data_IF_732172449947
#
_entry.id   IF_732172449947
#
_cell.length_a   1.000
_cell.length_b   1.000
_cell.length_c   1.000
_cell.angle_alpha   90.00
_cell.angle_beta   90.00
_cell.angle_gamma   90.00
#
_symmetry.space_group_name_H-M   'P 1'
#
loop_
_entity.id
_entity.type
_entity.pdbx_description
1 polymer ?
#
# COMPACT_ATOMS: atom_id res chain seq x y z
N UNK A 1 8.06 8.60 9.93
CA UNK A 1 7.04 7.89 9.20
C UNK A 1 7.08 8.15 7.67
N UNK A 2 6.91 6.97 7.20
CA UNK A 2 6.12 7.38 5.23
C UNK A 2 5.04 6.64 5.11
N UNK A 3 4.69 6.97 3.74
CA UNK A 3 3.54 6.23 3.24
C UNK A 3 4.69 4.39 3.43
N UNK A 4 2.99 3.81 3.30
CA UNK A 4 3.66 2.44 2.85
C UNK A 4 4.08 1.74 1.42
N UNK A 5 5.12 1.22 1.49
CA UNK A 5 5.65 0.78 0.16
C UNK A 5 5.24 -0.70 -0.25
N UNK A 6 4.09 -1.16 -0.99
CA UNK A 6 3.97 -2.81 -0.94
C UNK A 6 4.82 -3.47 -1.74
N UNK A 7 6.10 -4.00 -0.88
CA UNK A 7 7.26 -4.37 -1.81
C UNK A 7 7.15 -5.69 -2.75
N UNK A 8 6.43 -6.42 -1.82
CA UNK A 8 6.77 -8.19 -1.36
C UNK A 8 4.81 -8.69 -1.35
N UNK A 9 4.96 -9.80 -1.63
CA UNK A 9 3.48 -10.52 -0.67
C UNK A 9 3.83 -10.70 0.53
N UNK A 10 4.41 -11.18 0.66
CA UNK A 10 4.84 -11.29 2.47
C UNK A 10 4.26 -10.12 3.29
N UNK A 11 4.48 -8.80 3.06
CA UNK A 11 3.87 -7.50 3.51
C UNK A 11 2.80 -7.01 3.07
N UNK A 12 2.10 -7.91 1.42
CA UNK A 12 0.66 -7.89 1.63
C UNK A 12 -0.74 -8.04 2.50
N UNK A 13 0.48 -9.47 2.69
CA UNK A 13 -0.18 -10.49 3.72
C UNK A 13 -0.46 -10.17 4.87
N UNK A 14 0.73 -9.79 5.81
CA UNK A 14 0.76 -8.87 6.92
C UNK A 14 -0.31 -7.26 7.29
N UNK A 15 -0.35 -6.79 5.93
CA UNK A 15 -1.17 -5.94 5.96
C UNK A 15 -2.41 -6.46 5.97
N UNK A 16 -3.12 -7.14 5.75
CA UNK A 16 -3.89 -7.95 5.14
C UNK A 16 -4.31 -8.16 6.78
N UNK A 17 -3.44 -8.90 7.21
CA UNK A 17 -3.81 -9.47 8.89
C UNK A 17 -4.04 -8.25 9.48
N UNK A 18 -3.10 -8.05 9.60
CA UNK A 18 -3.20 -6.57 10.50
C UNK A 18 -4.10 -5.42 10.43
N UNK A 19 -4.65 -4.77 9.23
CA UNK A 19 -5.96 -4.57 9.31
C UNK A 19 -7.06 -4.91 9.15
N UNK A 20 -7.58 -6.60 8.84
CA UNK A 20 -8.23 -7.29 9.71
C UNK A 20 -8.78 -7.03 10.90
N UNK A 21 -7.73 -7.20 11.77
CA UNK A 21 -7.73 -7.37 13.18
C UNK A 21 -8.21 -5.85 13.79
N UNK A 22 -7.07 -5.01 12.99
CA UNK A 22 -7.98 -3.97 13.74
C UNK A 22 -9.05 -3.29 13.34
N UNK A 23 -9.73 -3.71 12.05
CA UNK A 23 -10.96 -2.98 11.87
C UNK A 23 -11.89 -3.63 12.38
N UNK A 24 -11.88 -5.13 12.37
CA UNK A 24 -12.72 -6.14 13.05
C UNK A 24 -13.75 -6.08 12.25
N UNK A 25 -14.99 -5.82 12.14
CA UNK A 25 -16.39 -6.58 11.23
C UNK A 25 -16.83 -5.30 10.27
N UNK A 26 -15.86 -4.19 10.04
CA UNK A 26 -16.11 -2.60 9.45
C UNK A 26 -15.93 -3.48 8.29
N UNK A 27 -16.85 -1.99 7.18
CA UNK A 27 -16.78 -2.01 5.77
C UNK A 27 -15.54 -2.46 4.93
N UNK A 28 -15.79 -2.97 4.15
CA UNK A 28 -14.62 -2.31 3.10
C UNK A 28 -13.62 -0.96 2.85
N UNK A 29 -12.34 -1.04 3.23
CA UNK A 29 -11.71 0.40 2.97
C UNK A 29 -10.71 0.61 2.46
N UNK A 30 -10.10 1.68 2.15
CA UNK A 30 -9.71 2.19 0.67
C UNK A 30 -8.21 3.00 1.69
N UNK A 31 -7.16 2.47 1.39
CA UNK A 31 -5.92 3.15 1.53
C UNK A 31 -4.52 3.91 0.80
N UNK A 32 -4.30 5.46 1.29
CA UNK A 32 -3.59 5.57 0.21
C UNK A 32 -2.11 4.77 0.64
N UNK A 33 -1.15 4.54 -0.55
CA UNK A 33 0.11 3.67 0.08
C UNK A 33 1.12 4.82 -0.68
N UNK A 34 2.19 4.87 -0.59
CA UNK A 34 3.60 5.54 -1.21
C UNK A 34 3.18 5.40 -3.05
N UNK A 35 2.84 4.50 -3.77
CA UNK A 35 2.88 4.27 -4.94
C UNK A 35 2.41 5.23 -6.08
N UNK A 36 2.86 5.90 -6.79
CA UNK A 36 3.17 6.84 -7.85
C UNK A 36 3.25 6.08 -9.10
N UNK A 37 2.20 6.79 -10.25
CA UNK A 37 2.88 6.49 -11.73
C UNK A 37 3.63 8.00 -12.35
N UNK A 38 4.39 7.38 -13.03
CA UNK A 38 5.50 8.50 -13.61
C UNK A 38 5.62 7.78 -14.74
N UNK A 39 4.95 8.47 -15.86
CA UNK A 39 4.79 8.31 -16.92
C UNK A 39 4.36 6.77 -16.78
N UNK A 40 5.14 5.40 -17.49
CA UNK A 40 4.78 4.26 -17.65
C UNK A 40 4.56 3.22 -16.48
N UNK A 41 5.62 4.25 -15.85
CA UNK A 41 6.73 3.84 -14.02
C UNK A 41 5.93 3.53 -13.37
N UNK A 42 5.28 2.71 -12.30
CA UNK A 42 5.03 2.79 -10.92
C UNK A 42 6.38 2.64 -10.17
N UNK A 43 5.95 3.86 -9.64
CA UNK A 43 7.68 3.77 -8.49
C UNK A 43 6.81 4.14 -6.81
N UNK A 44 7.54 3.47 -5.59
CA UNK A 44 7.21 3.57 -4.10
C UNK A 44 8.04 5.21 -4.23
N UNK A 45 7.48 6.16 -3.55
CA UNK A 45 7.74 7.59 -3.81
C UNK A 45 8.73 7.59 -2.43
N UNK A 46 8.36 6.94 -0.86
CA UNK A 46 8.84 6.83 -0.10
C UNK A 46 10.04 5.84 -0.52
N UNK A 47 10.85 4.75 -0.74
CA UNK A 47 11.95 4.26 -1.04
C UNK A 47 12.53 4.66 -2.49
N UNK A 48 11.74 4.99 -3.37
CA UNK A 48 12.54 5.59 -4.62
C UNK A 48 12.27 4.41 -5.41
N UNK A 49 11.96 3.23 -5.08
CA UNK A 49 12.43 1.90 -6.31
C UNK A 49 11.21 1.32 -6.80
N UNK A 50 11.11 0.76 -8.57
CA UNK A 50 9.83 0.56 -9.43
C UNK A 50 9.45 -0.69 -8.36
N UNK A 51 8.30 -0.20 -8.72
CA UNK A 51 6.87 -1.09 -8.10
C UNK A 51 6.98 -2.84 -9.13
N UNK A 52 7.97 -3.57 -8.51
CA UNK A 52 8.69 -4.64 -9.16
C UNK A 52 7.30 -5.87 -8.29
N UNK A 53 7.14 -5.95 -7.19
CA UNK A 53 5.77 -6.50 -7.18
C UNK A 53 4.49 -5.93 -7.06
N UNK A 54 3.77 -6.73 -7.74
CA UNK A 54 2.24 -5.72 -8.30
C UNK A 54 0.75 -7.29 -7.66
N UNK A 55 0.32 -6.30 -7.32
CA UNK A 55 -0.91 -6.81 -6.31
C UNK A 55 -2.41 -6.01 -7.19
N UNK A 56 -2.43 -5.80 -8.23
CA UNK A 56 -3.58 -5.29 -9.35
C UNK A 56 -5.03 -5.94 -8.73
N UNK A 57 -6.01 -5.46 -8.50
CA UNK A 57 -7.34 -5.64 -8.99
C UNK A 57 -7.69 -6.20 -9.89
N UNK A 58 -8.88 -6.77 -10.17
CA UNK A 58 -9.50 -7.09 -11.91
C UNK A 58 -9.50 -5.96 -12.49
N UNK A 59 -8.59 -5.98 -13.62
CA UNK A 59 -9.17 -5.02 -14.96
C UNK A 59 -7.70 -3.38 -14.29
N UNK A 60 -7.31 -3.74 -13.01
CA UNK A 60 -6.24 -2.59 -12.81
C UNK A 60 -4.90 -2.77 -13.23
N UNK A 61 -3.83 -1.84 -13.57
CA UNK A 61 -4.79 -0.16 -13.84
C UNK A 61 -5.17 -0.02 -15.02
N UNK A 62 -6.35 1.16 -14.56
CA UNK A 62 -7.35 1.55 -15.40
C UNK A 62 -6.57 2.38 -16.63
N UNK A 63 -6.41 1.82 -18.19
CA UNK A 63 -6.04 2.65 -19.23
C UNK A 63 -6.48 3.76 -19.39
N UNK A 64 -7.74 4.21 -19.18
CA UNK A 64 -8.90 5.65 -19.43
C UNK A 64 -8.23 6.62 -18.46
N UNK A 65 -7.39 6.33 -17.25
CA UNK A 65 -7.06 7.75 -16.28
C UNK A 65 -5.74 7.89 -16.70
N UNK A 66 -5.42 8.78 -17.43
CA UNK A 66 -4.42 9.53 -17.24
C UNK A 66 -3.68 10.30 -16.00
N UNK A 67 -4.94 10.98 -15.35
CA UNK A 67 -4.86 11.43 -14.23
C UNK A 67 -4.57 10.55 -12.91
N UNK A 68 -5.20 9.47 -13.19
CA UNK A 68 -5.52 8.64 -11.87
C UNK A 68 -3.88 7.75 -11.73
N UNK A 69 -2.91 8.62 -10.86
CA UNK A 69 -1.55 8.54 -10.79
C UNK A 69 -1.14 7.76 -9.39
N UNK A 70 -1.86 7.66 -8.39
CA UNK A 70 -1.84 7.04 -7.12
C UNK A 70 -2.22 6.01 -7.15
N UNK A 71 -1.11 4.90 -6.29
CA UNK A 71 -2.36 3.39 -5.83
C UNK A 71 -2.89 3.60 -4.46
N UNK A 72 -4.40 3.15 -4.42
CA UNK A 72 -4.74 2.89 -3.55
C UNK A 72 -4.80 1.51 -3.44
N UNK A 73 -4.86 1.24 -2.03
CA UNK A 73 -5.06 -0.28 -1.83
C UNK A 73 -6.12 -0.55 -1.07
N UNK A 74 -7.29 -1.43 -1.77
CA UNK A 74 -8.60 -1.96 -1.29
C UNK A 74 -8.41 -3.11 -0.58
N UNK A 75 -8.96 -3.09 0.36
CA UNK A 75 -9.20 -4.00 1.36
C UNK A 75 -10.75 -4.59 1.47
N UNK A 76 -10.47 -6.43 1.02
CA UNK A 76 -11.51 -6.44 1.27
C UNK A 76 -11.53 -7.34 2.75
N UNK A 77 -12.55 -7.31 3.30
CA UNK A 77 -12.18 -7.81 4.52
C UNK A 77 -12.91 -9.32 4.91
N UNK A 78 -14.29 -9.56 3.99
CA UNK A 78 -14.89 -11.01 3.87
C UNK A 78 -13.74 -11.62 2.71
N UNK A 79 -13.00 -10.96 1.79
CA UNK A 79 -12.38 -12.12 0.87
C UNK A 79 -10.74 -12.04 1.50
N UNK A 80 -10.90 -11.51 2.75
CA UNK A 80 -9.05 -11.21 3.27
C UNK A 80 -8.22 -10.92 1.94
N UNK A 81 -8.41 -9.59 0.92
CA UNK A 81 -7.53 -9.45 0.16
C UNK A 81 -7.40 -7.89 0.35
N UNK A 82 -5.81 -7.59 -0.03
CA UNK A 82 -5.39 -5.97 -0.23
C UNK A 82 -4.98 -5.75 -1.51
N UNK A 83 -6.09 -5.57 -2.58
CA UNK A 83 -5.98 -5.65 -3.93
C UNK A 83 -5.78 -3.80 -4.47
N UNK A 84 -4.91 -3.60 -5.34
CA UNK A 84 -4.15 -2.07 -5.93
C UNK A 84 -5.39 -1.81 -6.71
N UNK A 85 -5.67 -0.54 -6.89
CA UNK A 85 -6.24 -0.15 -7.75
C UNK A 85 -5.37 1.75 -7.91
N UNK A 86 -5.84 2.54 -9.31
CA UNK A 86 -5.13 3.07 -9.34
C UNK A 86 -6.06 4.74 -9.28
N UNK A 87 -6.30 5.52 -8.69
CA UNK A 87 -6.93 6.22 -8.35
C UNK A 87 -6.14 7.55 -8.67
N UNK A 88 -7.05 9.31 -8.69
CA UNK A 88 -6.77 10.31 -8.46
C UNK A 88 -6.12 10.39 -6.93
N UNK A 89 -4.96 11.16 -7.38
CA UNK A 89 -4.64 11.48 -5.94
C UNK A 89 -5.14 12.17 -4.78
N UNK A 90 -6.06 12.77 -5.66
CA UNK A 90 -6.91 14.38 -4.84
C UNK A 90 -8.14 13.72 -3.89
N UNK A 91 -8.26 12.29 -4.24
CA UNK A 91 -9.37 12.11 -3.38
C UNK A 91 -8.85 11.50 -1.68
N UNK A 92 -10.03 11.98 -1.29
CA UNK A 92 -10.36 11.48 -0.23
C UNK A 92 -10.09 10.35 0.47
N UNK A 93 -9.17 9.55 1.21
CA UNK A 93 -9.22 7.68 1.29
C UNK A 93 -8.58 7.94 2.58
N UNK A 94 -8.54 6.98 3.48
CA UNK A 94 -7.45 6.30 4.45
C UNK A 94 -5.93 6.35 4.18
N UNK A 95 -4.98 6.40 5.22
CA UNK A 95 -3.37 6.17 3.93
C UNK A 95 -2.73 5.07 5.67
N UNK A 96 -2.12 4.09 4.91
CA UNK A 96 -1.19 3.27 5.74
C UNK A 96 0.16 3.85 5.64
N UNK A 97 0.61 3.94 6.64
CA UNK A 97 1.90 4.11 6.85
C UNK A 97 3.16 3.56 7.57
N UNK A 98 4.22 3.49 7.23
CA UNK A 98 5.61 2.91 7.91
C UNK A 98 6.30 3.30 8.54
N UNK A 99 7.31 2.47 9.30
CA UNK A 99 8.59 2.91 9.89
C UNK A 99 9.15 2.06 9.91
N UNK A 100 10.70 2.39 9.61
CA UNK A 100 11.88 1.24 9.86
C UNK A 100 11.67 0.81 11.35
N UNK A 101 11.92 -0.37 11.36
CA UNK A 101 12.02 -0.83 12.63
C UNK A 101 13.14 -0.24 13.32
N UNK A 102 13.09 0.04 14.77
CA UNK A 102 14.62 0.74 14.95
C UNK A 102 14.40 -0.81 15.65
N UNK A 103 15.48 -1.73 15.29
CA UNK A 103 16.16 -2.39 16.06
C UNK A 103 16.60 -1.70 17.43
N UNK A 104 16.59 -2.18 18.83
CA UNK A 104 16.97 -1.51 19.97
C UNK A 104 17.96 -2.48 19.68
N UNK A 105 19.21 -1.37 19.85
CA UNK A 105 20.74 -2.18 19.64
C UNK A 105 20.90 -2.07 20.77
N UNK A 106 20.30 -3.17 21.88
CA UNK A 106 21.25 -3.24 22.93
C UNK A 106 22.93 -3.39 23.21
N UNK A 107 23.11 -2.28 23.20
CA UNK A 107 24.65 -1.50 23.67
C UNK A 107 24.80 -2.34 24.74
N UNK A 108 25.80 -3.39 25.36
CA UNK A 108 25.91 -3.89 26.04
C UNK A 108 27.07 -3.27 26.50
N UNK A 109 27.04 -2.46 26.92
CA UNK A 109 28.36 -1.59 27.42
C UNK A 109 29.01 -2.52 28.28
N UNK A 110 30.84 -2.50 28.07
CA UNK A 110 31.51 -3.45 28.81
C UNK A 110 31.10 -3.61 30.45
#
# INVERSE_FOLDING_TARGET
MKLVSIESLEKSELLVAGLTQFLGDSQSMKFWTSGKRYGNTWIWDSTGYPARYTNWGPGQPSKKGRKKTCIEAVLNITAETLKWNNMDCSVANYFICESPVHSQVHYVEP
#
